data_IF_744494469827
#
_entry.id   IF_744494469827
#
_cell.length_a   1.000
_cell.length_b   1.000
_cell.length_c   1.000
_cell.angle_alpha   90.00
_cell.angle_beta   90.00
_cell.angle_gamma   90.00
#
_symmetry.space_group_name_H-M   'P 1'
#
loop_
_entity.id
_entity.type
_entity.pdbx_description
1 polymer ?
#
# COMPACT_ATOMS: atom_id res chain seq x y z
N UNK A 1 -3.46 -78.54 3.98
CA UNK A 1 -4.35 -77.08 3.66
C UNK A 1 -4.41 -76.39 4.67
N UNK A 2 -3.99 -75.46 4.70
CA UNK A 2 -3.85 -74.24 5.77
C UNK A 2 -2.79 -73.11 5.57
N UNK A 3 -2.77 -71.89 4.16
CA UNK A 3 -2.21 -71.00 4.20
C UNK A 3 -2.98 -70.14 3.22
N UNK A 4 -4.24 -69.82 3.34
CA UNK A 4 -5.25 -68.48 2.36
C UNK A 4 -5.82 -67.75 3.37
N UNK A 5 -5.72 -68.07 4.60
CA UNK A 5 -6.39 -66.40 5.35
C UNK A 5 -5.75 -65.62 5.51
N UNK A 6 -4.67 -65.58 5.52
CA UNK A 6 -4.00 -64.06 5.70
C UNK A 6 -3.51 -63.17 4.79
N UNK A 7 -3.80 -63.39 3.77
CA UNK A 7 -3.46 -62.70 2.23
C UNK A 7 -4.74 -61.85 1.83
N UNK A 8 -5.75 -62.44 2.22
CA UNK A 8 -6.92 -61.22 2.18
C UNK A 8 -7.42 -59.72 3.66
N UNK A 9 -7.02 -60.40 4.39
CA UNK A 9 -6.73 -59.31 5.36
C UNK A 9 -5.96 -57.94 4.88
N UNK A 10 -4.70 -58.51 4.38
CA UNK A 10 -3.91 -57.10 4.22
C UNK A 10 -4.08 -56.16 2.75
N UNK A 11 -4.85 -57.25 1.84
CA UNK A 11 -5.54 -56.55 0.57
C UNK A 11 -6.63 -55.23 0.95
N UNK A 12 -7.83 -56.08 1.87
CA UNK A 12 -8.74 -54.84 2.01
C UNK A 12 -7.94 -54.31 2.69
N UNK A 13 -7.07 -53.60 3.82
CA UNK A 13 -6.64 -52.83 4.67
C UNK A 13 -6.01 -51.93 3.82
N UNK A 14 -4.38 -52.43 2.83
CA UNK A 14 -4.21 -51.71 1.57
C UNK A 14 -5.50 -50.64 1.07
N UNK A 15 -6.94 -51.39 0.48
CA UNK A 15 -7.88 -50.56 0.19
C UNK A 15 -8.20 -49.75 0.90
N UNK A 16 -8.58 -50.34 2.21
CA UNK A 16 -9.26 -48.69 2.92
C UNK A 16 -8.49 -47.54 3.62
N UNK A 17 -6.60 -47.83 2.95
CA UNK A 17 -5.70 -46.78 3.37
C UNK A 17 -5.79 -46.14 2.23
N UNK A 18 -5.87 -46.91 0.62
CA UNK A 18 -5.81 -45.90 -0.31
C UNK A 18 -6.76 -45.22 -0.26
N UNK A 19 -8.09 -45.40 -0.25
CA UNK A 19 -9.36 -44.22 -0.06
C UNK A 19 -8.99 -43.34 0.80
N UNK A 20 -8.54 -43.72 2.47
CA UNK A 20 -8.35 -42.78 3.31
C UNK A 20 -7.35 -41.86 2.49
N UNK A 21 -6.20 -42.43 1.84
CA UNK A 21 -5.12 -41.10 1.48
C UNK A 21 -5.73 -40.05 0.43
N UNK A 22 -6.78 -41.08 -0.74
CA UNK A 22 -7.17 -40.59 -1.68
C UNK A 22 -8.41 -39.34 -1.26
N UNK A 23 -9.44 -39.59 0.06
CA UNK A 23 -10.22 -38.41 0.89
C UNK A 23 -9.21 -37.69 1.21
N UNK A 24 -8.26 -38.01 1.69
CA UNK A 24 -7.65 -36.64 2.72
C UNK A 24 -6.67 -36.06 1.42
N UNK A 25 -6.36 -36.69 0.19
CA UNK A 25 -5.64 -35.46 -0.96
C UNK A 25 -6.90 -34.84 -1.46
N UNK A 26 -7.93 -35.53 -1.58
CA UNK A 26 -9.22 -34.52 -2.15
C UNK A 26 -9.76 -33.51 -1.01
N UNK A 27 -9.97 -34.03 -0.04
CA UNK A 27 -10.02 -33.11 1.09
C UNK A 27 -8.96 -31.99 0.96
N UNK A 28 -8.00 -32.29 1.07
CA UNK A 28 -6.59 -31.01 1.16
C UNK A 28 -6.77 -30.45 -0.41
N UNK A 29 -6.95 -30.62 -1.02
CA UNK A 29 -7.42 -30.25 -2.75
C UNK A 29 -8.40 -29.10 -2.61
N UNK A 30 -9.72 -29.47 -1.93
CA UNK A 30 -10.49 -28.74 -1.73
C UNK A 30 -10.27 -27.75 -0.76
N UNK A 31 -9.53 -27.71 0.57
CA UNK A 31 -8.59 -26.54 1.05
C UNK A 31 -7.96 -26.03 0.32
N UNK A 32 -7.33 -26.54 -0.33
CA UNK A 32 -5.97 -25.23 -1.14
C UNK A 32 -7.14 -24.47 -2.02
N UNK A 33 -8.34 -24.89 -2.82
CA UNK A 33 -9.31 -24.16 -3.38
C UNK A 33 -9.97 -23.46 -2.78
N UNK A 34 -10.11 -23.31 -1.57
CA UNK A 34 -10.71 -22.60 -0.41
C UNK A 34 -9.52 -20.86 -0.70
N UNK A 35 -8.45 -21.50 -0.25
CA UNK A 35 -7.20 -20.74 0.09
C UNK A 35 -6.96 -19.77 -0.99
N UNK A 36 -7.20 -20.69 -2.25
CA UNK A 36 -7.20 -19.84 -3.54
C UNK A 36 -7.91 -18.85 -3.87
N UNK A 37 -9.51 -19.55 -3.57
CA UNK A 37 -10.67 -18.49 -3.69
C UNK A 37 -10.80 -17.13 -2.17
N UNK A 38 -9.79 -17.69 -1.41
CA UNK A 38 -9.90 -16.07 -0.23
C UNK A 38 -8.42 -15.41 -0.98
N UNK A 39 -7.81 -15.94 -1.39
CA UNK A 39 -6.55 -14.76 -2.17
C UNK A 39 -7.88 -13.59 -3.44
N UNK A 40 -8.38 -14.80 -4.23
CA UNK A 40 -9.09 -13.78 -5.18
C UNK A 40 -10.00 -13.54 -5.37
N UNK A 41 -10.74 -13.52 -3.96
CA UNK A 41 -11.73 -12.26 -3.54
C UNK A 41 -11.50 -10.91 -3.87
N UNK A 42 -12.40 -10.20 -4.67
CA UNK A 42 -11.92 -8.69 -4.94
C UNK A 42 -12.92 -8.44 -3.82
N UNK A 43 -12.77 -7.84 -2.58
CA UNK A 43 -13.80 -7.60 -1.86
C UNK A 43 -13.91 -5.82 -2.30
N UNK A 44 -15.27 -5.49 -2.54
CA UNK A 44 -16.19 -4.55 -2.73
C UNK A 44 -16.56 -3.65 -1.93
N UNK A 45 -16.68 -3.95 -0.28
CA UNK A 45 -16.42 -3.24 0.53
C UNK A 45 -15.45 -3.07 1.41
N UNK A 46 -15.24 -1.87 2.54
CA UNK A 46 -14.25 -1.79 3.27
C UNK A 46 -13.90 -2.89 4.33
N UNK A 47 -14.89 -3.50 4.64
CA UNK A 47 -15.22 -4.06 5.87
C UNK A 47 -14.50 -5.68 5.67
N UNK A 48 -14.92 -6.17 4.27
CA UNK A 48 -13.69 -7.23 3.50
C UNK A 48 -12.51 -7.30 3.14
N UNK A 49 -12.36 -5.68 2.35
CA UNK A 49 -10.68 -5.78 2.56
C UNK A 49 -10.04 -5.97 3.50
N UNK A 50 -10.52 -4.98 4.91
CA UNK A 50 -9.85 -5.43 6.61
C UNK A 50 -9.92 -7.33 6.59
N UNK A 51 -10.86 -7.97 6.13
CA UNK A 51 -10.46 -9.18 6.66
C UNK A 51 -9.43 -10.10 5.29
N UNK A 52 -9.48 -9.05 4.06
CA UNK A 52 -9.11 -9.97 3.18
C UNK A 52 -7.39 -9.53 3.79
N UNK A 53 -7.02 -8.19 4.05
CA UNK A 53 -5.96 -7.69 4.33
C UNK A 53 -5.23 -8.69 5.32
N UNK A 54 -5.79 -8.74 6.21
CA UNK A 54 -5.46 -9.69 8.01
C UNK A 54 -5.32 -11.43 7.43
N UNK A 55 -6.03 -11.71 6.64
CA UNK A 55 -6.03 -13.20 6.23
C UNK A 55 -4.96 -13.24 5.67
N UNK A 56 -4.45 -12.36 4.84
CA UNK A 56 -3.00 -11.88 3.49
C UNK A 56 -1.52 -12.10 4.74
N UNK A 57 -1.90 -11.53 5.73
CA UNK A 57 -1.02 -11.17 7.13
C UNK A 57 -0.43 -12.42 7.75
N UNK A 58 -2.35 -13.10 8.26
CA UNK A 58 -1.84 -13.97 8.93
C UNK A 58 -1.25 -15.08 8.14
N UNK A 59 -1.83 -15.68 6.80
CA UNK A 59 -0.73 -16.88 5.88
C UNK A 59 0.57 -16.45 5.69
N UNK A 60 1.27 -15.21 5.53
CA UNK A 60 2.76 -14.94 5.50
C UNK A 60 3.50 -15.30 6.40
N UNK A 61 2.74 -15.32 7.77
CA UNK A 61 3.17 -15.41 8.95
C UNK A 61 3.35 -16.77 8.94
N UNK A 62 1.60 -17.46 8.74
CA UNK A 62 1.99 -18.83 9.12
C UNK A 62 2.94 -19.89 7.68
N UNK A 63 3.66 -19.24 6.83
CA UNK A 63 4.54 -19.09 5.82
C UNK A 63 5.60 -19.29 6.22
N UNK A 64 5.74 -18.54 7.32
CA UNK A 64 7.28 -17.53 7.66
C UNK A 64 7.83 -16.73 6.12
N UNK A 65 7.00 -15.95 5.50
CA UNK A 65 7.05 -15.82 4.46
C UNK A 65 7.06 -13.83 4.97
N UNK A 66 8.28 -13.17 5.20
CA UNK A 66 8.02 -11.73 5.95
C UNK A 66 6.96 -10.96 5.04
N UNK A 67 6.31 -10.23 5.34
CA UNK A 67 5.22 -9.19 5.08
C UNK A 67 6.27 -8.30 4.17
N UNK A 68 5.57 -8.20 3.09
CA UNK A 68 6.33 -6.99 2.58
C UNK A 68 5.64 -6.16 3.07
N UNK A 69 7.02 -4.48 3.55
CA UNK A 69 6.30 -3.53 4.07
C UNK A 69 5.22 -2.92 3.55
N UNK A 70 4.38 -2.94 3.92
CA UNK A 70 3.34 -1.71 3.33
C UNK A 70 3.90 -0.58 2.82
N UNK A 71 3.21 -0.13 1.46
CA UNK A 71 4.34 0.80 0.94
C UNK A 71 3.88 2.28 2.07
N UNK A 72 4.28 2.79 3.18
CA UNK A 72 4.43 3.12 4.34
C UNK A 72 5.51 4.58 3.42
N UNK A 73 5.07 5.98 4.22
CA UNK A 73 5.94 6.78 3.42
C UNK A 73 7.31 6.91 3.95
N UNK A 74 7.79 5.99 5.08
CA UNK A 74 8.75 6.01 5.40
C UNK A 74 9.80 5.14 4.14
N UNK A 75 8.99 4.07 3.66
CA UNK A 75 9.88 3.35 2.32
C UNK A 75 9.50 3.77 1.14
N UNK A 76 9.24 4.91 0.58
CA UNK A 76 8.90 5.50 -0.19
C UNK A 76 10.17 7.16 -0.10
N UNK A 77 10.58 7.41 1.10
CA UNK A 77 11.91 8.24 1.82
C UNK A 77 13.12 7.15 1.50
N UNK A 78 13.22 6.10 2.05
CA UNK A 78 14.12 5.33 1.89
C UNK A 78 14.51 4.97 0.65
N UNK A 79 13.44 5.04 -0.70
CA UNK A 79 14.14 4.60 -2.05
C UNK A 79 14.51 6.23 -2.28
N UNK A 80 14.13 7.11 -2.03
CA UNK A 80 14.83 8.26 -2.91
C UNK A 80 16.44 8.67 -2.26
N UNK A 81 16.58 8.33 -0.85
CA UNK A 81 18.03 8.50 0.04
C UNK A 81 18.75 7.06 -0.51
N UNK A 82 18.41 6.27 -1.63
CA UNK A 82 19.67 5.17 -1.44
C UNK A 82 20.03 4.64 -2.90
N UNK A 83 19.07 6.01 -3.63
CA UNK A 83 19.47 5.70 -5.41
C UNK A 83 20.92 6.54 -5.48
N UNK A 84 22.40 5.66 -5.83
CA UNK A 84 23.35 6.29 -6.05
C UNK A 84 23.27 7.44 -7.63
N UNK A 85 22.88 8.78 -7.57
CA UNK A 85 23.09 9.27 -8.55
C UNK A 85 24.06 8.91 -9.92
N UNK A 86 24.41 8.05 -10.79
CA UNK A 86 24.96 8.13 -11.88
C UNK A 86 24.03 8.88 -12.89
N UNK A 87 24.47 10.08 -12.95
CA UNK A 87 24.19 11.44 -13.98
C UNK A 87 25.29 11.60 -14.58
N UNK A 88 25.57 11.45 -15.75
CA UNK A 88 26.69 12.30 -16.21
C UNK A 88 26.56 13.96 -16.21
N UNK A 89 27.44 14.59 -15.52
CA UNK A 89 27.56 15.88 -15.80
C UNK A 89 27.91 16.57 -16.96
N UNK A 90 27.84 17.13 -17.81
CA UNK A 90 28.46 17.98 -18.41
C UNK A 90 28.46 19.48 -18.15
N UNK A 91 29.66 19.64 -17.88
CA UNK A 91 30.05 21.27 -17.74
C UNK A 91 31.54 21.15 -17.96
N UNK A 92 32.29 22.18 -18.33
CA UNK A 92 31.32 23.57 -18.91
C UNK A 92 32.01 24.49 -20.03
N UNK A 93 31.81 25.06 -20.65
CA UNK A 93 32.45 26.12 -21.83
C UNK A 93 32.15 27.51 -21.19
N UNK A 94 32.85 28.37 -21.26
CA UNK A 94 33.04 29.68 -20.53
C UNK A 94 32.65 30.85 -21.43
N UNK A 95 32.07 31.47 -21.35
CA UNK A 95 31.59 33.29 -20.90
C UNK A 95 31.91 34.27 -22.10
N UNK A 96 31.62 35.62 -22.17
CA UNK A 96 30.94 36.00 -20.80
C UNK A 96 29.80 37.47 -20.38
N UNK A 97 29.22 37.55 -19.59
CA UNK A 97 29.00 39.01 -19.27
C UNK A 97 27.25 39.05 -19.88
N UNK A 98 26.34 39.52 -18.66
CA UNK A 98 26.17 40.55 -17.59
C UNK A 98 25.60 39.32 -16.22
N UNK A 99 25.99 39.77 -15.24
CA UNK A 99 25.32 40.07 -13.49
C UNK A 99 25.68 41.17 -13.13
N UNK A 100 24.23 41.43 -12.56
CA UNK A 100 24.31 41.63 -11.06
C UNK A 100 22.86 40.46 -10.63
N UNK A 101 22.56 39.72 -10.30
CA UNK A 101 22.90 39.61 -8.78
C UNK A 101 21.43 40.36 -7.89
N UNK A 102 20.12 40.08 -7.59
CA UNK A 102 19.37 40.32 -6.69
C UNK A 102 18.55 39.25 -5.97
N UNK A 103 18.78 38.51 -5.09
CA UNK A 103 18.43 39.32 -3.83
C UNK A 103 16.79 39.60 -4.04
N UNK A 104 16.03 38.81 -3.28
CA UNK A 104 14.84 39.11 -3.13
C UNK A 104 14.17 38.15 -2.12
N UNK A 105 13.92 38.86 -1.36
CA UNK A 105 13.35 39.76 -0.49
C UNK A 105 13.30 40.86 -0.35
N UNK A 106 12.15 41.81 -0.57
CA UNK A 106 10.51 41.62 -0.74
C UNK A 106 9.64 42.87 -1.41
N UNK A 107 8.67 42.06 -2.14
CA UNK A 107 7.76 42.74 -2.71
C UNK A 107 7.40 43.83 -3.47
N UNK A 108 6.20 44.53 -4.71
CA UNK A 108 4.84 44.56 -4.14
C UNK A 108 3.80 44.05 -5.56
N UNK A 109 2.90 43.40 -5.08
CA UNK A 109 1.70 44.21 -6.53
C UNK A 109 0.63 42.84 -6.53
N UNK A 110 0.40 41.90 -6.00
CA UNK A 110 -1.09 41.69 -6.39
C UNK A 110 -1.86 41.45 -4.51
N UNK A 111 -2.29 42.33 -4.42
CA UNK A 111 -3.05 42.67 -3.16
C UNK A 111 -2.85 41.52 -1.91
N UNK A 112 -1.52 41.68 -0.87
CA UNK A 112 -1.50 41.27 -0.22
C UNK A 112 -2.14 41.71 0.84
N UNK A 113 -3.89 41.26 1.52
CA UNK A 113 -4.80 41.64 2.41
C UNK A 113 -4.02 41.32 4.08
N UNK A 114 -3.48 41.98 4.61
CA UNK A 114 -3.77 41.56 5.96
C UNK A 114 -2.71 40.31 6.42
N UNK A 115 -1.18 40.37 6.88
CA UNK A 115 -0.46 39.60 8.35
C UNK A 115 -2.19 40.21 9.29
N UNK A 116 -2.80 38.74 8.85
CA UNK A 116 -3.84 38.13 10.02
C UNK A 116 -3.27 37.23 10.71
N UNK A 117 -3.19 37.81 12.33
CA UNK A 117 -2.53 36.50 13.23
C UNK A 117 -3.37 35.31 13.15
N UNK A 118 -2.56 33.86 13.45
CA UNK A 118 -2.87 32.23 13.36
C UNK A 118 -4.33 32.07 13.55
N UNK A 119 -4.77 31.64 12.35
CA UNK A 119 -6.26 31.39 12.25
C UNK A 119 -5.87 29.92 11.77
N UNK A 120 -6.42 28.84 12.20
CA UNK A 120 -6.72 27.46 11.58
C UNK A 120 -6.23 27.53 10.45
N UNK A 121 -5.66 26.15 10.37
CA UNK A 121 -4.69 26.31 9.27
C UNK A 121 -5.76 24.85 8.32
N UNK A 122 -6.39 24.77 7.02
CA UNK A 122 -7.46 23.74 6.77
C UNK A 122 -6.73 22.90 5.89
N UNK A 123 -7.46 21.48 5.78
CA UNK A 123 -7.06 20.67 4.84
C UNK A 123 -7.82 20.42 4.18
N UNK A 124 -8.10 20.72 2.73
CA UNK A 124 -8.85 19.92 1.73
C UNK A 124 -8.86 18.44 0.71
N UNK A 125 -9.03 18.43 0.08
CA UNK A 125 -9.34 16.83 -1.21
C UNK A 125 -9.21 17.61 -2.46
N UNK A 126 -8.64 17.50 -3.45
CA UNK A 126 -8.72 18.24 -4.59
C UNK A 126 -9.48 17.51 -5.42
N UNK A 127 -9.93 17.77 -6.97
CA UNK A 127 -10.47 17.10 -8.06
C UNK A 127 -9.64 15.75 -8.31
N UNK A 128 -8.61 16.19 -8.03
CA UNK A 128 -7.35 14.58 -8.52
C UNK A 128 -7.45 13.66 -7.01
N UNK A 129 -7.97 13.83 -5.83
CA UNK A 129 -7.96 12.84 -5.13
C UNK A 129 -6.54 13.69 -3.95
N UNK A 130 -5.95 14.41 -4.55
CA UNK A 130 -4.87 15.00 -3.37
C UNK A 130 -4.92 15.66 -2.23
N UNK A 131 -4.28 15.87 -1.13
CA UNK A 131 -4.10 16.83 -0.01
C UNK A 131 -3.93 17.82 -0.07
N UNK A 132 -4.36 19.00 0.01
CA UNK A 132 -3.83 20.57 0.09
C UNK A 132 -3.98 20.95 1.47
N UNK A 133 -3.28 21.91 1.58
CA UNK A 133 -3.54 22.79 3.17
C UNK A 133 -3.57 24.13 2.30
N UNK A 134 -4.16 24.91 3.09
CA UNK A 134 -4.76 26.37 2.93
C UNK A 134 -4.22 27.07 4.28
N UNK A 135 -3.75 27.98 4.26
CA UNK A 135 -3.88 29.32 5.70
C UNK A 135 -5.04 29.81 5.86
N UNK A 136 -6.15 29.76 4.82
CA UNK A 136 -7.51 30.49 5.20
C UNK A 136 -8.83 29.68 4.08
N UNK A 137 -9.93 29.81 4.91
CA UNK A 137 -10.65 28.77 4.27
C UNK A 137 -10.88 29.45 2.83
N UNK A 138 -10.82 30.52 2.35
CA UNK A 138 -10.72 31.75 1.48
C UNK A 138 -9.96 31.43 -0.06
N UNK A 139 -8.90 30.60 0.43
CA UNK A 139 -7.54 30.61 -0.45
C UNK A 139 -8.34 28.65 -0.89
N UNK A 140 -9.34 28.28 -0.46
CA UNK A 140 -10.10 26.88 -1.17
C UNK A 140 -10.88 27.34 -2.19
N UNK A 141 -10.69 26.62 -3.20
CA UNK A 141 -11.50 26.39 -4.26
C UNK A 141 -12.95 26.73 -3.61
N UNK A 142 -14.16 26.81 -4.00
CA UNK A 142 -15.59 27.44 -3.38
C UNK A 142 -16.21 25.86 -3.93
N UNK A 143 -16.35 25.03 -4.48
CA UNK A 143 -16.90 24.21 -4.45
C UNK A 143 -16.06 22.71 -3.47
N UNK A 144 -14.64 23.10 -2.73
CA UNK A 144 -13.85 22.36 -1.93
C UNK A 144 -14.03 22.77 -0.30
N UNK A 145 -15.09 24.06 -0.02
CA UNK A 145 -14.87 24.64 0.96
C UNK A 145 -15.14 23.88 2.18
N UNK A 146 -17.01 23.32 1.96
CA UNK A 146 -17.98 22.29 2.60
C UNK A 146 -17.19 20.88 2.73
N UNK A 147 -16.24 20.61 2.06
CA UNK A 147 -15.08 19.22 2.53
C UNK A 147 -13.87 19.62 3.39
N UNK A 148 -13.75 21.09 3.23
CA UNK A 148 -12.34 21.21 4.28
C UNK A 148 -12.51 20.99 5.83
N UNK A 149 -11.20 20.63 6.70
CA UNK A 149 -11.43 20.43 7.64
C UNK A 149 -10.41 21.14 8.38
N UNK A 150 -11.12 21.83 9.52
CA UNK A 150 -9.86 23.09 10.45
C UNK A 150 -8.62 22.11 11.03
N UNK A 151 -7.52 22.07 10.62
CA UNK A 151 -6.21 21.48 11.75
C UNK A 151 -6.25 22.31 12.70
N UNK A 152 -6.26 21.37 14.09
CA UNK A 152 -5.88 21.63 14.98
C UNK A 152 -4.25 20.92 16.01
N UNK A 153 -3.63 21.97 16.12
CA UNK A 153 -2.26 21.42 17.04
C UNK A 153 -2.99 20.49 18.33
#
# INVERSE_FOLDING_TARGET
>A
MARKKTQKKTAAKSHAFLKALLWSLCFLALLLTLDQLALRLQPTTPVLQELQSSYREFRSRLLGRKPQPPLTIEAVIDRDVTAPVARPIPTPAKKPAKKPVRTVTPQPGVKQAAAQPAAQQYLYVDTDGDLQFADRLEDIPPALRDNAQPLKD
#
